data_IF_800065661114
#
_entry.id   IF_800065661114
#
_cell.length_a   1.000
_cell.length_b   1.000
_cell.length_c   1.000
_cell.angle_alpha   90.00
_cell.angle_beta   90.00
_cell.angle_gamma   90.00
#
_symmetry.space_group_name_H-M   'P 1'
#
loop_
_entity.id
_entity.type
_entity.pdbx_description
1 polymer ?
#
# COMPACT_ATOMS: atom_id res chain seq x y z
N UNK A 1 55.82 10.67 1.87
CA UNK A 1 54.30 11.07 1.79
C UNK A 1 53.23 10.27 1.50
N UNK A 2 52.05 9.23 2.96
CA UNK A 2 51.57 8.61 2.82
C UNK A 2 49.88 9.39 2.60
N UNK A 3 49.47 8.63 1.29
CA UNK A 3 48.10 8.83 0.64
C UNK A 3 47.22 9.33 1.89
N UNK A 4 46.75 10.42 2.49
CA UNK A 4 45.67 10.90 3.71
C UNK A 4 44.28 10.31 2.97
N UNK A 5 44.06 10.48 1.56
CA UNK A 5 42.30 10.47 1.66
C UNK A 5 42.58 9.82 0.01
N UNK A 6 41.99 8.64 -0.16
CA UNK A 6 41.81 7.26 -1.05
C UNK A 6 40.86 8.08 -1.62
N UNK A 7 40.38 7.63 -2.69
CA UNK A 7 39.41 8.46 -3.54
C UNK A 7 38.22 7.55 -3.32
N UNK A 8 37.16 8.32 -3.05
CA UNK A 8 36.00 7.80 -3.05
C UNK A 8 35.16 6.70 -4.18
N UNK A 9 34.58 5.65 -3.38
CA UNK A 9 34.13 4.61 -4.04
C UNK A 9 33.71 4.97 -5.28
N UNK A 10 33.07 4.42 -6.68
CA UNK A 10 32.47 4.76 -7.45
C UNK A 10 30.76 4.82 -6.77
N UNK A 11 30.96 3.81 -5.95
CA UNK A 11 29.50 3.88 -5.19
C UNK A 11 28.97 5.41 -4.49
N UNK A 12 29.98 5.91 -3.94
CA UNK A 12 29.90 7.35 -3.49
C UNK A 12 29.86 8.57 -4.76
N UNK A 13 30.08 8.30 -5.41
CA UNK A 13 30.84 9.28 -6.72
C UNK A 13 30.00 9.19 -8.21
N UNK A 14 29.36 7.98 -8.42
CA UNK A 14 28.85 7.75 -9.80
C UNK A 14 27.54 8.66 -9.83
N UNK A 15 26.89 9.03 -10.78
CA UNK A 15 25.83 9.57 -11.02
C UNK A 15 24.94 8.98 -10.88
N UNK A 16 23.45 9.91 -10.23
CA UNK A 16 22.58 9.20 -9.78
C UNK A 16 21.53 9.49 -10.98
N UNK A 17 20.31 9.96 -11.38
CA UNK A 17 19.08 9.61 -12.08
C UNK A 17 18.82 11.23 -11.85
N UNK A 18 19.77 12.18 -10.30
CA UNK A 18 19.11 13.40 -10.01
C UNK A 18 20.72 14.46 -10.60
N UNK A 19 21.46 13.61 -11.35
CA UNK A 19 22.42 14.23 -11.68
C UNK A 19 23.01 14.14 -12.56
N UNK A 20 21.92 13.16 -14.04
CA UNK A 20 21.51 13.06 -15.09
C UNK A 20 20.40 14.06 -15.57
N UNK A 21 20.82 14.35 -16.98
CA UNK A 21 19.02 14.85 -17.63
C UNK A 21 18.87 13.59 -17.96
N UNK A 22 17.82 13.76 -18.57
CA UNK A 22 16.85 13.00 -19.41
C UNK A 22 17.37 12.48 -20.70
N UNK A 23 17.42 11.42 -21.82
CA UNK A 23 17.73 11.25 -23.05
C UNK A 23 17.83 11.85 -23.57
N UNK A 24 16.77 13.43 -23.37
CA UNK A 24 16.82 14.51 -23.76
C UNK A 24 17.48 15.56 -22.98
N UNK A 25 18.41 16.40 -23.51
CA UNK A 25 19.19 17.35 -22.06
C UNK A 25 18.28 18.15 -21.40
N UNK A 26 17.85 18.49 -22.04
CA UNK A 26 16.84 19.98 -21.78
C UNK A 26 15.72 19.44 -20.62
N UNK A 27 15.18 17.97 -20.14
CA UNK A 27 14.51 17.41 -19.84
C UNK A 27 15.13 16.96 -18.00
N UNK A 28 14.90 16.85 -17.10
CA UNK A 28 14.62 16.55 -15.60
C UNK A 28 15.14 14.55 -16.17
N UNK A 29 15.88 13.95 -14.92
CA UNK A 29 16.52 12.90 -15.19
C UNK A 29 15.11 11.93 -14.46
N UNK A 30 14.93 11.02 -14.87
CA UNK A 30 13.46 9.82 -15.25
C UNK A 30 13.48 9.49 -14.22
N UNK A 31 12.04 9.01 -12.82
CA UNK A 31 11.79 8.61 -11.79
C UNK A 31 12.81 7.23 -11.22
N UNK A 32 12.99 7.11 -10.13
CA UNK A 32 13.60 5.73 -9.72
C UNK A 32 12.83 4.94 -8.79
N UNK A 33 12.99 4.04 -8.70
CA UNK A 33 12.20 2.72 -8.01
C UNK A 33 11.20 2.97 -6.58
N UNK A 34 11.64 4.09 -6.11
CA UNK A 34 10.80 4.74 -5.21
C UNK A 34 9.60 5.41 -5.86
N UNK A 35 9.91 6.47 -6.39
CA UNK A 35 9.00 7.34 -7.40
C UNK A 35 7.86 6.20 -8.01
N UNK A 36 8.10 5.40 -8.42
CA UNK A 36 7.76 3.99 -9.19
C UNK A 36 6.65 2.90 -7.98
N UNK A 37 6.97 3.07 -6.57
CA UNK A 37 6.59 2.06 -5.97
C UNK A 37 5.87 2.31 -4.79
N UNK A 38 5.83 3.96 -4.71
CA UNK A 38 5.89 4.85 -3.25
C UNK A 38 3.99 5.14 -3.96
N UNK A 39 4.01 5.69 -5.27
CA UNK A 39 2.67 5.51 -5.64
C UNK A 39 2.08 4.46 -6.08
N UNK A 40 1.96 3.13 -6.34
CA UNK A 40 1.55 1.91 -6.47
C UNK A 40 1.17 1.31 -5.20
N UNK A 41 2.16 1.69 -3.70
CA UNK A 41 1.13 1.53 -2.72
C UNK A 41 -0.05 2.79 -2.17
N UNK A 42 -0.20 3.45 -2.83
CA UNK A 42 -0.61 4.67 -2.43
C UNK A 42 -1.92 4.16 -3.42
N UNK A 43 -2.20 3.71 -4.51
CA UNK A 43 -3.50 3.25 -5.24
C UNK A 43 -3.77 1.78 -4.81
N UNK A 44 -2.87 1.01 -4.46
CA UNK A 44 -3.53 -0.06 -3.66
C UNK A 44 -4.38 -0.25 -2.50
N UNK A 45 -3.88 0.66 -1.97
CA UNK A 45 -4.24 1.19 -0.49
C UNK A 45 -5.44 2.02 -0.36
N UNK A 46 -5.83 2.58 -1.65
CA UNK A 46 -6.60 3.93 -1.36
C UNK A 46 -8.11 3.27 -1.63
N UNK A 47 -8.60 3.09 -0.47
CA UNK A 47 -9.51 2.18 -0.48
C UNK A 47 -10.82 2.90 -0.02
N UNK A 48 -11.55 3.92 -0.02
CA UNK A 48 -12.18 4.72 0.81
C UNK A 48 -14.03 4.45 0.39
N UNK A 49 -14.27 4.05 1.68
CA UNK A 49 -15.46 2.82 1.86
C UNK A 49 -16.77 3.52 1.62
N UNK A 50 -16.85 4.95 1.66
CA UNK A 50 -18.29 5.67 0.80
C UNK A 50 -17.79 5.64 -0.30
N UNK A 51 -17.35 5.12 -1.02
CA UNK A 51 -16.97 5.63 -2.91
C UNK A 51 -16.73 4.13 -3.46
N UNK A 52 -17.57 3.70 -4.52
CA UNK A 52 -17.56 2.25 -5.22
C UNK A 52 -16.04 2.72 -6.35
N UNK A 53 -15.70 1.41 -6.29
CA UNK A 53 -14.30 1.32 -6.78
C UNK A 53 -14.37 1.75 -8.09
N UNK A 54 -15.39 1.33 -9.02
CA UNK A 54 -15.61 2.34 -10.79
C UNK A 54 -15.68 4.06 -10.78
N UNK A 55 -15.95 3.95 -9.43
CA UNK A 55 -16.09 5.47 -9.29
C UNK A 55 -15.05 6.23 -8.49
N UNK A 56 -13.63 5.75 -8.62
CA UNK A 56 -12.67 6.33 -7.91
C UNK A 56 -11.40 6.64 -9.17
N UNK A 57 -10.60 7.22 -9.30
CA UNK A 57 -9.69 7.60 -10.69
C UNK A 57 -8.25 7.95 -9.64
N UNK A 58 -7.29 7.18 -9.40
CA UNK A 58 -6.32 7.43 -9.55
C UNK A 58 -4.95 7.42 -10.38
N UNK A 59 -4.39 8.96 -9.99
CA UNK A 59 -2.96 9.36 -11.34
C UNK A 59 -2.07 8.75 -10.36
N UNK A 60 -0.83 8.02 -11.23
CA UNK A 60 0.39 8.96 -10.87
C UNK A 60 1.52 8.72 -12.15
N UNK A 61 2.47 10.48 -11.69
CA UNK A 61 3.15 10.53 -12.74
C UNK A 61 2.47 10.63 -14.50
N UNK A 62 1.00 11.51 -14.48
CA UNK A 62 0.41 11.60 -15.04
C UNK A 62 -0.49 12.81 -15.53
N UNK A 63 -0.35 13.65 -16.31
CA UNK A 63 -0.81 14.75 -16.86
C UNK A 63 -1.52 15.34 -16.53
N UNK A 64 -2.04 16.69 -15.93
CA UNK A 64 -3.07 16.86 -14.79
C UNK A 64 -2.67 18.28 -15.70
N UNK A 65 -4.31 18.79 -16.68
CA UNK A 65 -4.48 19.86 -17.40
C UNK A 65 -5.29 20.90 -16.07
N UNK A 66 -5.15 22.03 -16.25
CA UNK A 66 -6.33 22.69 -15.25
C UNK A 66 -6.65 24.03 -15.83
N UNK A 67 -6.00 24.07 -16.65
CA UNK A 67 -6.67 25.95 -17.45
C UNK A 67 -7.03 25.41 -19.48
N UNK A 68 -8.29 25.78 -19.66
CA UNK A 68 -8.66 25.75 -21.02
C UNK A 68 -7.85 26.74 -22.18
N UNK A 69 -7.63 27.96 -21.58
CA UNK A 69 -6.97 28.74 -22.01
C UNK A 69 -5.64 28.81 -22.58
N UNK A 70 -4.83 27.80 -21.68
CA UNK A 70 -3.37 27.52 -22.23
C UNK A 70 -2.99 25.78 -21.85
N UNK A 71 -3.98 25.36 -23.22
CA UNK A 71 -3.81 23.80 -23.01
C UNK A 71 -2.31 23.08 -22.94
N UNK A 72 -1.44 23.92 -23.17
CA UNK A 72 0.16 23.50 -23.01
C UNK A 72 0.20 23.86 -21.54
N UNK A 73 -0.54 23.86 -20.64
CA UNK A 73 0.01 24.35 -19.19
C UNK A 73 -0.41 23.11 -18.19
N UNK A 74 0.34 22.47 -17.76
CA UNK A 74 -0.12 20.86 -17.29
C UNK A 74 0.86 20.84 -15.88
N UNK A 75 0.45 19.93 -15.01
CA UNK A 75 1.27 19.61 -13.89
C UNK A 75 1.26 17.98 -13.65
N UNK A 76 1.99 17.63 -13.25
CA UNK A 76 2.86 16.09 -12.95
C UNK A 76 2.81 15.72 -12.14
N UNK A 77 1.62 15.69 -10.61
CA UNK A 77 1.87 14.78 -9.41
C UNK A 77 2.48 13.70 -9.31
N UNK A 78 2.87 13.40 -8.32
CA UNK A 78 3.59 11.79 -7.99
C UNK A 78 2.61 10.48 -8.07
N UNK A 79 1.54 11.35 -7.61
CA UNK A 79 0.10 10.70 -7.44
C UNK A 79 -0.90 11.45 -6.78
N UNK A 80 -2.24 11.28 -7.33
CA UNK A 80 -2.92 11.79 -7.29
C UNK A 80 -4.56 11.16 -7.03
N UNK A 81 -5.52 11.45 -6.36
CA UNK A 81 -6.96 10.89 -6.14
C UNK A 81 -8.20 11.75 -7.14
N UNK A 82 -8.87 11.20 -7.48
CA UNK A 82 -9.93 11.87 -8.22
C UNK A 82 -11.34 11.26 -7.87
N UNK A 83 -12.50 11.76 -6.77
CA UNK A 83 -13.21 10.61 -6.28
C UNK A 83 -14.92 10.84 -7.05
N UNK A 84 -15.58 10.64 -7.44
CA UNK A 84 -17.04 10.45 -7.76
C UNK A 84 -16.86 10.42 -9.53
N UNK A 85 -15.36 10.55 -9.57
CA UNK A 85 -15.25 9.59 -11.68
C UNK A 85 -15.05 8.40 -11.45
N UNK A 86 -15.78 7.93 -13.05
CA UNK A 86 -15.11 6.30 -13.55
C UNK A 86 -13.70 6.20 -13.60
N UNK A 87 -13.54 5.07 -13.09
CA UNK A 87 -12.05 4.47 -13.28
C UNK A 87 -11.88 4.58 -14.81
N UNK A 88 -12.44 4.70 -15.84
CA UNK A 88 -11.94 4.67 -17.18
C UNK A 88 -12.59 5.44 -17.95
N UNK A 89 -11.72 6.38 -18.49
CA UNK A 89 -12.11 7.67 -19.35
C UNK A 89 -13.34 7.26 -20.30
N UNK A 90 -14.31 7.89 -20.45
CA UNK A 90 -15.72 7.52 -20.86
C UNK A 90 -15.98 6.29 -20.62
N UNK A 91 -15.89 5.68 -19.83
CA UNK A 91 -16.28 4.01 -19.15
C UNK A 91 -15.80 3.49 -20.15
N UNK A 92 -14.76 3.40 -21.01
CA UNK A 92 -14.10 2.55 -21.92
C UNK A 92 -12.55 2.59 -21.73
N UNK A 93 -11.90 3.48 -21.90
CA UNK A 93 -10.48 3.63 -22.02
C UNK A 93 -9.67 3.66 -20.99
N UNK A 94 -8.18 3.48 -20.59
CA UNK A 94 -7.50 3.98 -20.11
C UNK A 94 -7.18 5.92 -20.53
N UNK A 95 -7.28 6.76 -19.07
CA UNK A 95 -6.26 7.97 -19.16
C UNK A 95 -5.03 8.04 -19.68
N UNK A 96 -4.88 8.60 -20.35
CA UNK A 96 -3.79 9.49 -21.29
C UNK A 96 -3.14 11.02 -20.87
N UNK A 97 -4.37 11.38 -20.05
CA UNK A 97 -4.17 12.78 -19.20
C UNK A 97 -5.02 12.77 -18.25
N UNK A 98 -5.17 13.69 -17.13
CA UNK A 98 -6.23 14.06 -16.57
C UNK A 98 -6.36 15.36 -17.02
N UNK A 99 -8.06 15.48 -17.63
CA UNK A 99 -8.21 16.95 -18.19
C UNK A 99 -9.39 17.88 -17.74
N UNK A 100 -9.40 18.09 -16.38
CA UNK A 100 -9.99 18.93 -15.59
C UNK A 100 -11.54 19.54 -16.25
N UNK A 101 -11.97 20.19 -16.83
CA UNK A 101 -12.40 20.78 -18.05
C UNK A 101 -13.20 20.14 -18.75
N UNK A 102 -12.72 18.36 -19.01
CA UNK A 102 -13.74 17.68 -19.76
C UNK A 102 -13.85 16.60 -18.56
N UNK A 103 -13.63 16.56 -17.73
CA UNK A 103 -13.87 15.58 -16.32
C UNK A 103 -14.55 16.25 -15.43
N UNK A 104 -14.93 17.47 -15.45
CA UNK A 104 -15.32 18.57 -14.13
C UNK A 104 -15.19 17.81 -12.68
N UNK A 105 -14.36 17.60 -12.39
CA UNK A 105 -13.94 17.17 -11.19
C UNK A 105 -12.41 17.44 -10.73
N UNK A 106 -11.93 17.92 -9.57
CA UNK A 106 -10.77 18.27 -9.12
C UNK A 106 -10.34 17.07 -8.46
N UNK A 107 -8.77 17.09 -8.50
CA UNK A 107 -8.67 16.19 -7.56
C UNK A 107 -8.92 16.20 -6.50
N UNK A 108 -9.03 15.55 -4.97
CA UNK A 108 -9.35 15.38 -3.79
C UNK A 108 -8.39 15.36 -3.11
N UNK A 109 -7.22 14.93 -3.24
CA UNK A 109 -5.35 14.89 -3.00
C UNK A 109 -4.78 14.63 -3.94
N UNK A 110 -3.66 15.55 -3.85
CA UNK A 110 -2.58 15.68 -4.70
C UNK A 110 -0.99 15.01 -3.54
N UNK A 111 -0.10 14.10 -3.84
CA UNK A 111 0.99 13.16 -3.03
C UNK A 111 1.85 13.62 -3.98
N UNK A 112 2.94 14.79 -3.34
CA UNK A 112 4.32 14.89 -3.99
C UNK A 112 5.49 14.00 -3.30
N UNK A 113 6.45 13.79 -4.11
CA UNK A 113 7.74 13.17 -3.18
C UNK A 113 8.64 13.95 -3.64
N UNK A 114 9.55 14.24 -2.56
CA UNK A 114 10.65 15.20 -2.78
C UNK A 114 11.53 14.25 -3.39
N UNK A 115 12.25 14.96 -4.15
CA UNK A 115 13.80 14.53 -4.88
C UNK A 115 14.90 15.87 -4.16
N UNK A 116 15.80 15.58 -4.45
CA UNK A 116 16.79 16.34 -3.93
C UNK A 116 16.97 17.50 -5.25
N UNK A 117 16.89 19.14 -4.03
CA UNK A 117 16.59 19.93 -5.04
C UNK A 117 15.04 20.13 -5.86
N UNK A 118 14.26 19.61 -5.46
CA UNK A 118 12.61 19.74 -5.49
C UNK A 118 11.91 20.86 -4.63
N UNK A 119 12.52 21.05 -3.26
CA UNK A 119 11.86 21.57 -2.38
C UNK A 119 10.99 22.78 -2.19
N UNK A 120 12.10 23.49 -2.59
CA UNK A 120 11.59 25.17 -3.38
C UNK A 120 10.18 25.25 -4.10
N UNK A 121 10.31 24.24 -4.83
CA UNK A 121 8.93 24.47 -5.53
C UNK A 121 7.69 24.00 -5.10
N UNK A 122 7.93 22.92 -4.65
CA UNK A 122 6.97 22.17 -3.88
C UNK A 122 6.19 22.62 -2.72
N UNK A 123 7.19 23.76 -2.05
CA UNK A 123 6.90 24.52 -0.78
C UNK A 123 6.28 25.91 -1.49
N UNK A 124 6.00 25.66 -2.82
CA UNK A 124 5.69 27.32 -3.02
C UNK A 124 6.58 28.80 -3.16
N UNK A 125 7.90 28.80 -2.50
CA UNK A 125 8.39 29.39 -2.34
C UNK A 125 9.31 29.79 -3.45
N UNK A 126 9.43 30.12 -4.54
CA UNK A 126 9.69 30.88 -6.01
C UNK A 126 8.82 31.40 -6.25
N UNK A 127 9.01 33.13 -6.61
CA UNK A 127 8.62 34.23 -7.14
C UNK A 127 8.04 34.07 -8.58
N UNK A 128 6.75 34.41 -8.44
CA UNK A 128 6.08 34.25 -9.88
C UNK A 128 6.70 35.34 -11.30
N UNK A 129 6.63 34.60 -12.43
CA UNK A 129 7.16 35.32 -13.46
C UNK A 129 5.90 35.36 -14.86
N UNK A 130 4.85 36.45 -14.77
CA UNK A 130 3.82 36.38 -15.67
C UNK A 130 3.76 35.32 -17.01
N UNK A 131 5.25 35.41 -17.32
CA UNK A 131 4.76 34.67 -18.61
C UNK A 131 5.60 33.04 -18.74
N UNK A 132 5.44 32.71 -17.75
CA UNK A 132 5.71 31.19 -17.03
C UNK A 132 4.56 30.45 -16.60
N UNK A 133 4.46 29.47 -16.75
CA UNK A 133 2.96 28.09 -15.87
C UNK A 133 3.07 28.51 -14.68
N UNK A 134 2.05 28.72 -14.08
CA UNK A 134 2.19 28.70 -12.61
C UNK A 134 2.66 27.59 -11.49
N UNK A 135 3.00 27.83 -10.48
CA UNK A 135 4.05 26.75 -9.65
C UNK A 135 2.90 25.74 -9.36
N UNK A 136 3.37 24.62 -9.07
CA UNK A 136 2.49 23.76 -8.48
C UNK A 136 1.45 24.07 -7.03
N UNK A 137 2.43 24.69 -6.30
CA UNK A 137 1.22 25.51 -5.06
C UNK A 137 0.29 26.62 -5.39
N UNK A 138 0.74 27.32 -6.59
CA UNK A 138 -0.66 27.79 -7.46
C UNK A 138 -1.67 27.35 -7.51
N UNK A 139 -1.00 26.39 -8.57
CA UNK A 139 -2.47 25.72 -9.22
C UNK A 139 -3.09 24.68 -8.31
N UNK A 140 -2.48 23.62 -7.05
CA UNK A 140 -3.13 23.00 -6.47
C UNK A 140 -4.22 23.85 -5.41
N UNK A 141 -3.63 25.10 -4.92
CA UNK A 141 -4.32 25.96 -3.88
C UNK A 141 -5.10 26.47 -4.28
N UNK A 142 -4.89 27.46 -5.29
CA UNK A 142 -5.54 28.58 -6.15
C UNK A 142 -6.56 28.53 -7.27
N UNK A 143 -5.72 27.43 -8.03
CA UNK A 143 -6.78 27.12 -9.10
C UNK A 143 -7.90 25.89 -9.01
N UNK A 144 -6.68 24.74 -8.53
CA UNK A 144 -7.31 23.54 -8.49
C UNK A 144 -8.67 23.32 -7.45
N UNK A 145 -7.83 24.27 -6.24
CA UNK A 145 -8.76 24.24 -5.03
C UNK A 145 -9.08 22.71 -4.08
N UNK A 146 -7.31 22.39 -4.34
CA UNK A 146 -7.36 20.51 -4.32
C UNK A 146 -7.45 20.50 -2.51
N UNK A 147 -8.33 20.07 -1.98
CA UNK A 147 -8.63 19.89 -0.44
C UNK A 147 -7.85 19.24 0.60
N UNK A 148 -6.61 18.72 0.07
CA UNK A 148 -5.65 17.87 0.71
C UNK A 148 -4.36 18.27 -0.39
N UNK A 149 -3.11 18.21 0.16
CA UNK A 149 -2.11 18.28 -0.31
C UNK A 149 -1.06 17.75 0.58
N UNK A 150 -0.34 16.62 0.11
CA UNK A 150 0.34 15.75 0.81
C UNK A 150 2.12 16.03 0.42
N UNK A 151 3.06 15.83 1.12
CA UNK A 151 4.67 15.43 0.77
C UNK A 151 5.19 15.06 1.60
N UNK A 152 6.38 14.19 0.93
CA UNK A 152 6.63 13.24 1.60
C UNK A 152 8.51 12.85 1.11
N UNK A 153 9.31 13.44 2.24
CA UNK A 153 10.65 13.01 2.05
C UNK A 153 11.20 11.92 2.74
N UNK A 154 11.36 10.86 1.58
CA UNK A 154 11.73 9.48 2.06
C UNK A 154 13.06 9.63 2.93
N UNK A 155 13.72 10.64 2.59
CA UNK A 155 15.07 11.19 3.27
C UNK A 155 15.11 10.91 4.95
N UNK A 156 14.67 11.64 4.89
CA UNK A 156 14.32 12.55 6.38
C UNK A 156 13.04 11.43 7.00
N UNK A 157 12.28 10.43 6.24
CA UNK A 157 11.14 10.68 6.60
C UNK A 157 10.47 11.22 7.07
N UNK A 158 10.29 12.51 6.66
CA UNK A 158 9.12 13.79 6.52
C UNK A 158 7.60 13.85 6.04
N UNK A 159 6.72 13.76 6.86
CA UNK A 159 5.62 13.74 6.23
C UNK A 159 4.63 14.98 6.35
N UNK A 160 4.60 15.60 5.73
CA UNK A 160 3.94 17.13 5.55
C UNK A 160 2.57 17.37 4.82
N UNK A 161 1.69 17.48 5.52
CA UNK A 161 -0.26 17.65 5.21
C UNK A 161 -0.29 18.72 5.10
N UNK A 162 -1.05 19.88 4.51
CA UNK A 162 -1.30 20.68 3.80
C UNK A 162 -3.12 20.42 3.59
N UNK A 163 -4.30 21.21 4.37
CA UNK A 163 -5.62 21.21 4.50
C UNK A 163 -5.97 22.71 3.35
N UNK A 164 -6.83 22.70 2.62
CA UNK A 164 -7.66 24.36 1.96
C UNK A 164 -8.23 24.49 3.02
N UNK A 165 -7.99 25.59 3.95
CA UNK A 165 -9.05 26.03 4.43
C UNK A 165 -9.26 27.38 4.19
N UNK A 166 -10.34 27.58 4.03
CA UNK A 166 -10.93 29.02 3.28
C UNK A 166 -9.93 29.48 1.38
N UNK A 167 -9.29 30.17 1.68
CA UNK A 167 -8.76 30.39 0.48
C UNK A 167 -7.43 30.04 0.13
N UNK A 168 -6.79 29.36 1.72
CA UNK A 168 -5.26 28.87 1.65
C UNK A 168 -4.70 27.65 1.99
N UNK A 169 -3.91 26.84 1.67
CA UNK A 169 -3.12 25.68 2.45
C UNK A 169 -2.62 26.66 3.97
N UNK A 170 -3.19 25.23 4.75
CA UNK A 170 -2.43 25.83 6.28
C UNK A 170 -2.10 24.36 6.55
N UNK A 171 -0.69 24.48 6.84
CA UNK A 171 -0.06 23.43 7.40
C UNK A 171 -0.61 22.55 8.37
N UNK A 172 -0.82 21.04 8.64
CA UNK A 172 -1.46 20.77 9.61
C UNK A 172 -0.83 20.04 10.36
N UNK A 173 -0.89 20.01 12.00
CA UNK A 173 0.29 19.05 12.91
C UNK A 173 -0.28 17.97 12.95
N UNK A 174 0.74 17.28 12.89
CA UNK A 174 0.79 15.43 12.72
C UNK A 174 0.61 15.26 13.76
N UNK A 175 0.14 14.21 13.85
CA UNK A 175 -0.10 13.23 15.15
C UNK A 175 0.71 11.85 14.94
N UNK A 176 1.47 11.40 15.86
CA UNK A 176 2.18 10.15 15.22
C UNK A 176 3.00 9.78 13.45
N UNK A 177 2.69 11.13 12.87
CA UNK A 177 2.89 10.83 11.36
C UNK A 177 1.75 10.55 10.52
N UNK A 178 0.48 10.46 10.93
CA UNK A 178 -1.05 10.39 10.67
C UNK A 178 -1.61 11.40 10.63
N UNK A 179 -2.31 11.54 9.92
CA UNK A 179 -3.64 12.62 8.91
C UNK A 179 -4.87 11.91 8.57
N UNK A 180 -5.67 12.03 9.74
CA UNK A 180 -7.01 11.39 8.90
C UNK A 180 -7.78 12.50 8.42
N UNK A 181 -8.55 11.99 7.53
CA UNK A 181 -8.81 12.77 6.16
C UNK A 181 -10.93 12.47 6.47
N UNK A 182 -11.55 13.23 6.97
CA UNK A 182 -12.66 12.33 7.54
C UNK A 182 -14.18 12.64 6.34
N UNK A 183 -13.74 13.07 5.15
CA UNK A 183 -14.66 13.26 4.09
C UNK A 183 -14.46 11.88 3.40
N UNK A 184 -13.34 11.25 3.50
CA UNK A 184 -13.24 10.13 2.68
C UNK A 184 -13.00 8.92 3.81
N UNK A 185 -12.89 8.76 4.95
CA UNK A 185 -12.75 7.97 6.00
C UNK A 185 -11.64 6.95 5.88
N UNK A 186 -10.59 7.66 5.72
CA UNK A 186 -9.02 6.97 5.05
C UNK A 186 -8.74 7.92 6.11
N UNK A 187 -7.25 7.43 6.87
CA UNK A 187 -6.03 8.26 6.79
C UNK A 187 -5.02 8.32 6.07
N UNK A 188 -4.30 9.42 5.88
CA UNK A 188 -2.47 9.23 5.45
C UNK A 188 -1.66 8.88 6.64
N UNK A 189 -0.76 8.04 6.41
CA UNK A 189 0.63 8.31 7.66
C UNK A 189 1.79 7.64 6.97
N UNK A 190 2.83 7.12 7.77
CA UNK A 190 4.19 6.91 7.69
C UNK A 190 3.61 5.38 8.15
N UNK A 191 4.23 4.75 7.30
CA UNK A 191 4.21 2.94 7.57
C UNK A 191 5.32 2.43 7.88
N UNK A 192 5.68 2.52 8.84
CA UNK A 192 7.52 1.05 8.56
C UNK A 192 6.82 -0.49 8.17
N UNK A 193 7.59 -0.61 7.08
CA UNK A 193 7.78 -2.04 6.77
C UNK A 193 8.26 -2.46 5.19
N UNK A 194 7.72 -3.38 5.02
CA UNK A 194 8.00 -3.90 3.47
C UNK A 194 6.77 -4.25 2.42
N UNK A 195 6.99 -3.18 1.45
CA UNK A 195 6.68 -2.91 -0.03
C UNK A 195 7.58 -3.91 -0.93
N UNK A 196 7.11 -4.56 -1.77
CA UNK A 196 7.83 -5.20 -2.74
C UNK A 196 9.25 -5.68 -2.27
N UNK A 197 9.12 -6.53 -1.49
CA UNK A 197 10.25 -6.69 -0.21
C UNK A 197 11.60 -5.46 -0.09
N UNK A 198 11.18 -4.28 0.01
CA UNK A 198 11.63 -2.87 0.17
C UNK A 198 11.29 -2.58 1.70
N UNK A 199 12.51 -2.62 2.63
CA UNK A 199 11.75 -2.05 3.95
C UNK A 199 11.99 -1.02 4.39
N UNK A 200 11.42 -0.19 4.54
CA UNK A 200 11.46 1.12 4.64
C UNK A 200 10.27 1.63 5.06
N UNK A 201 10.66 3.11 5.73
CA UNK A 201 9.21 3.95 5.92
C UNK A 201 8.41 4.54 4.39
N UNK A 202 6.88 3.91 4.57
CA UNK A 202 6.20 4.66 3.18
C UNK A 202 4.85 5.03 3.64
N UNK A 203 4.75 6.32 2.86
CA UNK A 203 3.39 6.41 2.65
C UNK A 203 2.41 5.27 3.11
N UNK A 204 1.30 5.54 3.46
CA UNK A 204 0.18 4.27 3.46
C UNK A 204 -1.38 4.76 3.79
N UNK A 205 -2.60 3.78 3.27
CA UNK A 205 -3.63 4.06 3.78
C UNK A 205 -3.96 3.28 5.07
N UNK A 206 -4.76 4.32 6.40
CA UNK A 206 -5.26 3.64 6.80
C UNK A 206 -7.00 3.77 7.20
N UNK A 207 -7.22 2.73 7.85
CA UNK A 207 -8.93 3.04 8.10
C UNK A 207 -9.56 3.24 9.57
N UNK A 208 -10.74 4.02 9.64
CA UNK A 208 -10.93 4.50 11.46
C UNK A 208 -10.72 3.61 12.39
N UNK A 209 -10.24 2.90 12.32
CA UNK A 209 -9.89 1.75 13.28
C UNK A 209 -8.02 1.95 13.53
N UNK A 210 -7.52 2.68 12.45
CA UNK A 210 -6.17 2.83 13.19
C UNK A 210 -5.35 1.59 11.81
N UNK A 211 -6.18 1.16 11.55
CA UNK A 211 -5.45 -0.58 10.69
C UNK A 211 -4.86 -0.20 9.53
N UNK A 212 -3.31 -0.30 8.69
CA UNK A 212 -3.10 -0.14 7.95
C UNK A 212 -3.84 -0.96 6.81
N UNK A 213 -3.87 -0.04 5.66
CA UNK A 213 -5.22 -1.04 4.74
C UNK A 213 -4.02 -1.63 3.81
N UNK A 214 -4.59 -3.11 3.68
CA UNK A 214 -3.89 -4.13 3.21
C UNK A 214 -3.77 -3.98 1.53
N UNK A 215 -2.93 -4.53 1.03
CA UNK A 215 -2.66 -4.53 -0.32
C UNK A 215 -3.17 -5.81 -0.73
N UNK A 216 -3.73 -5.77 -1.77
CA UNK A 216 -4.14 -7.42 -2.71
C UNK A 216 -3.14 -8.67 -2.40
N UNK A 217 -2.28 -8.60 -2.24
CA UNK A 217 -1.32 -9.49 -2.20
C UNK A 217 -1.10 -10.01 -0.37
N UNK A 218 -1.37 -9.01 0.27
CA UNK A 218 -0.90 -9.06 1.89
C UNK A 218 -2.13 -9.74 2.54
N UNK A 219 -3.92 -9.50 1.89
CA UNK A 219 -5.01 -9.99 2.17
C UNK A 219 -4.56 -11.46 1.31
N UNK A 220 -4.48 -11.59 0.01
CA UNK A 220 -4.59 -13.26 0.05
C UNK A 220 -3.13 -14.26 0.60
N UNK A 221 -2.29 -13.51 1.13
CA UNK A 221 -1.23 -13.95 1.94
C UNK A 221 -1.60 -14.46 3.09
N UNK A 222 -2.49 -13.24 3.91
CA UNK A 222 -3.14 -13.64 5.22
C UNK A 222 -4.09 -14.57 5.14
N UNK A 223 -5.55 -14.80 3.99
CA UNK A 223 -6.05 -15.55 3.46
C UNK A 223 -5.31 -17.34 3.19
N UNK A 224 -4.36 -17.02 2.56
CA UNK A 224 -3.61 -18.49 2.84
C UNK A 224 -3.45 -18.91 3.52
N UNK A 225 -2.45 -18.01 4.76
CA UNK A 225 -2.21 -18.42 6.17
C UNK A 225 -3.34 -19.20 6.90
N UNK A 226 -4.27 -18.37 6.99
CA UNK A 226 -5.36 -18.51 7.64
C UNK A 226 -5.82 -19.85 7.20
N UNK A 227 -6.03 -20.25 6.13
CA UNK A 227 -6.24 -21.85 5.73
C UNK A 227 -5.54 -22.78 5.88
N UNK A 228 -3.98 -22.28 6.18
CA UNK A 228 -3.33 -23.42 6.16
C UNK A 228 -3.42 -23.65 7.60
N UNK A 229 -3.55 -22.69 8.28
CA UNK A 229 -3.78 -22.90 10.25
C UNK A 229 -5.30 -23.98 10.08
N UNK A 230 -6.59 -23.58 9.39
CA UNK A 230 -7.40 -24.14 9.89
C UNK A 230 -7.34 -25.77 9.16
N UNK A 231 -6.43 -26.14 8.12
CA UNK A 231 -6.36 -27.30 7.54
C UNK A 231 -5.66 -28.11 8.64
N UNK A 232 -4.21 -27.55 9.15
CA UNK A 232 -3.53 -28.02 10.14
C UNK A 232 -4.00 -28.51 11.45
N UNK A 233 -5.09 -27.52 11.67
CA UNK A 233 -5.83 -27.86 12.97
C UNK A 233 -6.78 -29.51 12.89
N UNK A 234 -7.44 -29.05 11.61
CA UNK A 234 -8.66 -30.72 11.35
C UNK A 234 -7.59 -31.85 10.87
N UNK A 235 -6.47 -31.60 10.25
CA UNK A 235 -5.30 -32.89 10.11
C UNK A 235 -5.26 -33.56 11.71
N UNK A 236 -5.05 -32.51 12.83
CA UNK A 236 -4.55 -32.77 13.80
C UNK A 236 -5.50 -33.43 15.02
N UNK A 237 -6.81 -33.31 14.49
CA UNK A 237 -8.01 -33.44 15.09
C UNK A 237 -8.52 -35.00 14.88
N UNK A 238 -8.06 -34.95 13.52
CA UNK A 238 -8.26 -36.59 12.18
C UNK A 238 -7.26 -37.36 12.76
N UNK A 239 -6.25 -37.20 13.13
CA UNK A 239 -4.80 -38.02 14.19
C UNK A 239 -5.05 -38.15 14.99
N UNK A 240 -5.71 -37.61 15.93
CA UNK A 240 -6.03 -37.73 17.58
C UNK A 240 -7.21 -38.63 17.37
N UNK A 241 -8.48 -38.20 16.82
CA UNK A 241 -9.56 -39.16 16.10
C UNK A 241 -8.84 -41.01 15.72
N UNK A 242 -8.13 -41.06 14.88
CA UNK A 242 -7.26 -42.40 14.08
C UNK A 242 -6.54 -43.10 15.60
N UNK A 243 -5.99 -42.23 16.42
CA UNK A 243 -4.91 -42.54 17.47
C UNK A 243 -5.92 -43.37 18.50
N UNK A 244 -7.10 -42.56 18.55
CA UNK A 244 -8.27 -42.59 19.51
C UNK A 244 -9.10 -44.30 19.62
N UNK A 245 -9.26 -44.00 18.37
CA UNK A 245 -9.74 -45.70 17.51
C UNK A 245 -8.87 -46.76 17.18
N UNK A 246 -7.63 -46.65 17.34
CA UNK A 246 -6.54 -47.28 17.38
C UNK A 246 -6.24 -48.10 18.54
N UNK A 247 -6.33 -47.42 19.39
CA UNK A 247 -6.07 -47.79 20.64
C UNK A 247 -7.51 -48.05 21.74
N UNK A 248 -8.63 -47.78 20.80
CA UNK A 248 -9.83 -48.66 21.31
C UNK A 248 -9.77 -50.19 21.11
N UNK A 249 -8.75 -50.66 19.63
CA UNK A 249 -9.37 -51.42 18.83
C UNK A 249 -7.97 -52.27 19.55
N UNK A 250 -6.83 -51.87 20.20
CA UNK A 250 -6.07 -52.37 20.76
C UNK A 250 -6.41 -53.12 21.93
N UNK A 251 -7.16 -52.45 22.61
CA UNK A 251 -7.92 -52.77 23.76
C UNK A 251 -9.14 -53.39 23.52
N UNK A 252 -9.75 -53.66 22.46
CA UNK A 252 -10.70 -54.80 22.04
C UNK A 252 -10.56 -56.02 22.18
N UNK A 253 -9.13 -56.27 21.44
CA UNK A 253 -8.17 -57.36 20.78
C UNK A 253 -7.86 -57.69 22.40
N UNK A 254 -7.08 -56.57 22.74
CA UNK A 254 -6.77 -57.80 24.27
C UNK A 254 -8.06 -58.88 25.22
N UNK A 255 -8.68 -57.39 24.99
CA UNK A 255 -9.97 -58.50 26.35
C UNK A 255 -10.69 -59.54 25.58
N UNK A 256 -10.37 -59.32 23.88
CA UNK A 256 -10.51 -60.98 22.92
C UNK A 256 -9.48 -61.81 23.70
N UNK A 257 -8.33 -61.92 23.56
CA UNK A 257 -7.27 -62.59 24.06
C UNK A 257 -7.63 -63.09 24.73
N UNK A 258 -7.88 -62.70 26.06
CA UNK A 258 -8.06 -62.44 27.48
C UNK A 258 -9.14 -63.60 27.69
N UNK A 259 -10.37 -63.49 26.90
CA UNK A 259 -11.43 -64.14 27.20
C UNK A 259 -11.34 -65.62 26.73
N UNK A 260 -10.94 -65.39 24.94
CA UNK A 260 -10.39 -66.65 24.68
C UNK A 260 -9.56 -67.74 25.78
N UNK A 261 -8.44 -66.86 26.13
CA UNK A 261 -7.64 -67.71 26.87
C UNK A 261 -8.34 -68.14 28.45
N UNK A 262 -9.25 -67.93 28.81
CA UNK A 262 -10.00 -68.05 30.19
C UNK A 262 -10.78 -68.98 29.64
N UNK A 263 -11.67 -68.99 28.68
CA UNK A 263 -12.54 -70.07 27.71
C UNK A 263 -11.24 -71.38 27.58
N UNK A 264 -10.67 -70.92 27.84
CA UNK A 264 -9.53 -72.31 27.10
C UNK A 264 -8.99 -72.87 28.62
N UNK A 265 -9.03 -72.12 29.49
CA UNK A 265 -8.52 -72.41 30.94
C UNK A 265 -9.46 -73.40 31.66
N UNK A 266 -10.95 -72.72 31.43
CA UNK A 266 -12.16 -73.56 32.09
C UNK A 266 -12.77 -74.67 31.56
N UNK A 267 -12.72 -74.56 30.08
CA UNK A 267 -12.68 -76.29 29.68
C UNK A 267 -11.43 -77.19 29.75
N UNK A 268 -9.80 -76.69 30.12
CA UNK A 268 -9.11 -77.86 30.58
C UNK A 268 -9.59 -78.27 31.89
N UNK A 269 -10.13 -77.58 32.79
CA UNK A 269 -10.83 -77.82 34.23
C UNK A 269 -12.12 -78.45 34.18
N UNK A 270 -12.74 -79.21 33.13
CA UNK A 270 -13.61 -79.56 32.67
C UNK A 270 -15.11 -78.72 32.72
N UNK A 271 -15.48 -77.58 32.82
CA UNK A 271 -16.46 -76.67 33.02
C UNK A 271 -16.56 -76.40 31.71
N UNK A 272 -17.39 -76.70 31.07
CA UNK A 272 -18.47 -75.94 30.00
C UNK A 272 -18.73 -74.61 30.16
N UNK A 273 -18.22 -73.50 29.60
CA UNK A 273 -18.67 -72.34 29.35
C UNK A 273 -20.33 -72.07 28.81
N UNK A 274 -21.08 -71.11 29.30
CA UNK A 274 -22.06 -71.48 28.26
C UNK A 274 -21.50 -69.58 27.56
N UNK A 275 -21.98 -69.75 26.17
CA UNK A 275 -21.44 -68.72 25.37
C UNK A 275 -22.86 -68.46 24.42
N UNK A 276 -23.82 -67.60 24.86
CA UNK A 276 -25.03 -67.30 24.41
C UNK A 276 -24.42 -65.74 24.20
#
# INVERSE_FOLDING_TARGET
MYQTDPPLSPKETLPTMYDLPSEDQDQPGLPDQFHLFQPQLLAETFRPPDYPRDQIFTGSDLNLYYDLRHPSWYKRPDWFAVLGVPSLYEKRDLRLSYVVWQEAVNPHIIVELLSPGTEKEDLGTILRDVEKPPGKWEVYEQILRVPYYAIFDRYKSEFRMFQLTGARYAEVDLSDFRFWIPEIELGLGVWQGSYKTVEMPWLRWYDKDGNWILTSTEEERQKAEQERQKAEQERQKAEQERQKLEQERQKLEQERQKTERLIAQLRSLGVEPDLE
#
